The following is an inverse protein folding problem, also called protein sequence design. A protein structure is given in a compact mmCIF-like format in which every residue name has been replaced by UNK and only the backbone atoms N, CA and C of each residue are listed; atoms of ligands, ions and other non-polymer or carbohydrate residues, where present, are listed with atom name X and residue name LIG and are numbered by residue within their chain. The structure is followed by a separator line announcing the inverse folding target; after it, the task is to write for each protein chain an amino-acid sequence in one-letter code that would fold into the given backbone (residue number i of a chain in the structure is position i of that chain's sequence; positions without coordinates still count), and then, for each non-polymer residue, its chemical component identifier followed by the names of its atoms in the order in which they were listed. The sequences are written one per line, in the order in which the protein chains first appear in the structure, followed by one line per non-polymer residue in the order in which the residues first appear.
data_IF_106832303483
#
_entry.id   IF_106832303483
#
_cell.length_a   1.000
_cell.length_b   1.000
_cell.length_c   1.000
_cell.angle_alpha   90.00
_cell.angle_beta   90.00
_cell.angle_gamma   90.00
#
_symmetry.space_group_name_H-M   'P 1'
#
loop_
_entity.id
_entity.type
_entity.pdbx_description
1 polymer ?
#
# COMPACT_ATOMS: atom_id res chain seq x y z
N UNK A 1 -7.23 -14.52 -12.95
CA UNK A 1 -6.21 -15.52 -12.36
C UNK A 1 -6.09 -15.13 -10.59
N UNK A 2 -5.73 -16.04 -10.20
CA UNK A 2 -5.13 -15.96 -8.54
C UNK A 2 -4.13 -15.04 -7.96
N UNK A 3 -3.89 -14.30 -7.36
CA UNK A 3 -2.23 -14.13 -6.62
C UNK A 3 -2.70 -14.50 -5.29
N UNK A 4 -2.11 -14.98 -4.45
CA UNK A 4 -2.04 -15.59 -2.74
C UNK A 4 -1.17 -14.55 -2.69
N UNK A 5 -1.35 -13.99 -1.52
CA UNK A 5 -0.54 -13.01 -0.50
C UNK A 5 -0.81 -13.55 0.89
N UNK A 6 0.58 -13.15 1.52
CA UNK A 6 0.61 -13.90 2.63
C UNK A 6 0.05 -12.49 3.91
N UNK A 7 -0.73 -12.66 5.03
CA UNK A 7 -1.30 -11.54 5.85
C UNK A 7 0.09 -10.61 6.30
N UNK A 8 1.36 -11.03 6.60
CA UNK A 8 2.09 -10.35 6.62
C UNK A 8 2.17 -9.14 5.73
N UNK A 9 2.81 -9.62 4.30
CA UNK A 9 2.89 -9.34 3.64
C UNK A 9 1.61 -7.93 2.92
N UNK A 10 0.72 -8.50 3.39
CA UNK A 10 -0.97 -7.72 3.09
C UNK A 10 -0.62 -6.52 4.41
N UNK A 11 -0.44 -6.67 5.72
CA UNK A 11 0.01 -5.73 6.79
C UNK A 11 0.96 -4.72 6.53
N UNK A 12 1.86 -5.31 5.98
CA UNK A 12 2.96 -4.34 5.37
C UNK A 12 2.66 -3.00 4.42
N UNK A 13 1.70 -3.92 3.39
CA UNK A 13 1.31 -2.44 2.67
C UNK A 13 0.28 -1.99 3.12
N UNK A 14 -0.33 -2.11 3.86
CA UNK A 14 -1.38 -1.77 4.67
C UNK A 14 -1.16 -0.71 5.23
N UNK A 15 -0.25 -0.74 6.42
CA UNK A 15 0.74 -0.47 7.02
C UNK A 15 1.34 1.28 5.77
N UNK A 16 2.03 0.43 5.18
CA UNK A 16 2.75 1.66 4.08
C UNK A 16 1.24 2.72 3.81
N UNK A 17 0.72 1.89 3.04
CA UNK A 17 -0.78 2.93 2.78
C UNK A 17 -1.46 4.03 3.57
N UNK A 18 -1.24 3.43 4.98
CA UNK A 18 -2.01 4.46 6.07
C UNK A 18 -0.92 5.30 6.50
N UNK A 19 0.09 5.18 6.50
CA UNK A 19 1.11 6.24 6.89
C UNK A 19 1.39 7.40 6.47
N UNK A 20 0.80 7.50 5.27
CA UNK A 20 0.76 8.60 4.62
C UNK A 20 -0.27 8.77 3.37
N UNK A 21 -0.33 10.59 3.33
CA UNK A 21 -1.13 10.76 2.48
C UNK A 21 -0.54 10.53 0.69
N UNK A 22 0.43 10.24 0.80
CA UNK A 22 1.63 10.28 -0.82
C UNK A 22 1.39 8.82 -1.12
N UNK A 23 1.19 8.62 -2.38
CA UNK A 23 1.47 7.20 -2.85
C UNK A 23 2.93 6.71 -2.73
N UNK A 24 3.09 5.32 -2.22
CA UNK A 24 4.33 4.60 -1.98
C UNK A 24 4.42 3.17 -2.99
N UNK A 25 5.78 2.85 -3.20
CA UNK A 25 6.05 1.87 -4.23
C UNK A 25 6.43 0.76 -3.75
N UNK A 26 6.52 -0.02 -4.01
CA UNK A 26 7.43 -1.76 -3.06
C UNK A 26 6.86 -2.60 -4.41
N UNK A 27 8.33 -3.52 -3.87
CA UNK A 27 8.58 -4.55 -4.49
C UNK A 27 7.72 -6.05 -3.93
N UNK A 28 6.77 -7.00 -4.40
CA UNK A 28 6.75 -8.33 -3.71
C UNK A 28 7.60 -9.10 -4.16
N UNK A 29 7.73 -9.84 -3.11
CA UNK A 29 8.80 -11.15 -3.31
C UNK A 29 7.79 -12.56 -3.35
N UNK A 30 8.08 -13.23 -4.41
CA UNK A 30 7.23 -14.41 -5.02
C UNK A 30 8.11 -15.37 -4.12
N UNK A 31 6.89 -16.25 -3.30
CA UNK A 31 7.52 -17.69 -2.99
C UNK A 31 8.01 -18.93 -4.16
N UNK A 32 9.17 -19.24 -4.13
CA UNK A 32 9.44 -19.62 -5.87
C UNK A 32 9.16 -21.48 -5.25
N UNK A 33 8.68 -22.03 -4.29
CA UNK A 33 7.78 -23.27 -3.75
C UNK A 33 6.84 -23.23 -4.48
N UNK A 34 6.26 -22.81 -4.44
CA UNK A 34 4.35 -22.83 -4.98
C UNK A 34 3.92 -22.83 -6.73
N UNK A 35 3.21 -23.15 -7.13
CA UNK A 35 2.34 -23.46 -8.18
C UNK A 35 1.80 -22.05 -8.94
N UNK A 36 1.31 -21.47 -7.80
CA UNK A 36 0.61 -20.07 -7.79
C UNK A 36 1.61 -18.89 -8.02
N UNK A 37 1.00 -17.55 -8.12
CA UNK A 37 2.00 -15.95 -7.95
C UNK A 37 1.45 -16.19 -6.37
N UNK A 38 2.57 -16.45 -5.47
CA UNK A 38 2.16 -16.39 -4.00
C UNK A 38 3.24 -15.02 -3.58
N UNK A 39 2.86 -13.80 -2.92
CA UNK A 39 3.70 -12.77 -2.54
C UNK A 39 3.90 -13.45 -1.00
N UNK A 40 5.15 -13.52 -0.94
CA UNK A 40 5.12 -13.81 0.88
C UNK A 40 5.85 -12.68 1.38
N UNK A 41 6.32 -12.00 0.69
CA UNK A 41 6.90 -10.48 1.11
C UNK A 41 6.81 -9.18 0.63
N UNK A 42 7.25 -8.34 0.98
CA UNK A 42 7.45 -6.92 -0.01
C UNK A 42 8.64 -6.29 1.16
N UNK A 43 9.59 -5.69 -0.41
CA UNK A 43 10.55 -4.56 -0.17
C UNK A 43 10.21 -3.36 -0.58
N UNK A 44 9.79 -2.45 0.91
CA UNK A 44 9.71 -0.95 0.08
C UNK A 44 11.30 -0.26 -0.74
N UNK A 45 10.88 0.01 -2.08
CA UNK A 45 12.12 0.89 -3.03
C UNK A 45 12.56 2.20 -2.26
N UNK A 46 13.57 2.44 -2.70
CA UNK A 46 14.14 3.93 -1.80
C UNK A 46 13.71 5.07 -3.38
N UNK A 47 12.47 6.01 -2.85
CA UNK A 47 11.85 6.41 -3.69
C UNK A 47 11.48 8.14 -3.12
N UNK A 48 11.26 8.90 -4.68
CA UNK A 48 11.04 10.38 -3.85
C UNK A 48 9.03 10.10 -4.09
N UNK A 49 8.25 11.05 -3.05
CA UNK A 49 6.97 10.64 -3.21
C UNK A 49 6.14 12.27 -2.95
N UNK A 50 4.87 11.92 -3.99
CA UNK A 50 4.16 13.25 -3.66
C UNK A 50 2.98 12.66 -3.91
N UNK A 51 1.93 12.95 -3.88
CA UNK A 51 0.16 13.00 -3.55
C UNK A 51 -0.54 12.02 -5.17
N UNK A 52 0.24 12.42 -6.37
CA UNK A 52 -0.15 11.86 -7.49
C UNK A 52 1.14 11.34 -8.33
N UNK A 53 2.27 11.04 -8.22
CA UNK A 53 3.00 10.93 -8.25
C UNK A 53 4.75 9.71 -7.43
N UNK A 54 5.23 8.90 -7.93
CA UNK A 54 6.36 8.10 -7.36
C UNK A 54 7.68 8.28 -8.21
N UNK A 55 8.87 8.67 -7.81
CA UNK A 55 9.71 8.28 -8.62
C UNK A 55 10.73 7.22 -8.06
N UNK A 56 10.69 6.03 -8.58
CA UNK A 56 11.92 5.35 -8.20
C UNK A 56 13.22 5.53 -8.31
N UNK A 57 13.97 4.99 -6.92
CA UNK A 57 15.39 4.75 -7.41
C UNK A 57 15.88 3.48 -7.80
N UNK A 58 15.23 3.31 -9.32
CA UNK A 58 16.03 1.92 -9.98
C UNK A 58 16.98 1.72 -10.30
N UNK A 59 18.20 2.87 -9.78
CA UNK A 59 19.42 2.38 -9.83
C UNK A 59 19.95 1.70 -8.14
N UNK A 60 19.09 2.60 -7.27
CA UNK A 60 19.46 1.45 -6.03
C UNK A 60 18.50 0.31 -5.97
N UNK A 61 17.28 0.26 -6.52
CA UNK A 61 16.93 -1.23 -6.71
C UNK A 61 17.55 -2.51 -7.60
N UNK A 62 18.42 -2.26 -8.54
CA UNK A 62 18.93 -2.77 -9.44
C UNK A 62 20.48 -3.86 -8.53
N UNK A 63 20.99 -2.56 -7.57
CA UNK A 63 21.87 -3.25 -6.70
C UNK A 63 21.53 -3.46 -5.40
N UNK A 64 20.26 -3.25 -5.11
CA UNK A 64 19.75 -4.01 -3.76
C UNK A 64 19.07 -5.39 -4.05
N UNK A 65 18.50 -5.69 -5.28
CA UNK A 65 18.04 -7.14 -6.34
C UNK A 65 19.74 -7.59 -5.74
N UNK A 66 20.65 -7.06 -6.16
CA UNK A 66 21.72 -7.86 -5.85
C UNK A 66 21.84 -8.44 -4.71
N UNK A 67 22.13 -7.62 -3.72
CA UNK A 67 22.20 -7.97 -1.80
C UNK A 67 21.46 -9.16 -1.71
N UNK A 68 19.85 -9.10 -2.20
CA UNK A 68 18.68 -10.07 -2.27
C UNK A 68 18.89 -11.55 -2.80
N UNK A 69 19.73 -11.23 -3.73
CA UNK A 69 20.10 -12.43 -4.26
C UNK A 69 21.80 -13.46 -3.76
N UNK A 70 22.54 -12.38 -3.22
CA UNK A 70 23.36 -12.66 -1.84
C UNK A 70 23.08 -13.04 -0.47
N UNK A 71 21.96 -12.54 -0.36
CA UNK A 71 21.83 -13.05 1.28
C UNK A 71 21.17 -14.11 1.17
N UNK A 72 20.03 -13.83 0.35
CA UNK A 72 18.70 -14.49 0.71
C UNK A 72 18.25 -15.22 -0.39
N UNK A 73 19.13 -15.97 -1.47
CA UNK A 73 18.91 -16.13 -2.68
C UNK A 73 17.68 -15.80 -3.34
N UNK A 74 17.39 -14.51 -3.38
CA UNK A 74 15.90 -14.01 -3.62
C UNK A 74 16.48 -13.74 -5.68
N UNK A 75 15.95 -14.45 -6.87
CA UNK A 75 15.88 -14.32 -7.40
C UNK A 75 15.44 -13.03 -8.35
N UNK A 76 16.18 -12.13 -9.15
CA UNK A 76 15.19 -11.35 -10.13
C UNK A 76 13.88 -11.61 -10.23
N UNK A 77 13.44 -12.83 -10.87
CA UNK A 77 12.25 -13.13 -11.47
C UNK A 77 11.11 -13.19 -10.22
N UNK A 78 11.76 -13.30 -9.02
CA UNK A 78 10.82 -13.44 -8.07
C UNK A 78 10.98 -12.19 -7.32
N UNK A 79 10.73 -10.83 -7.75
CA UNK A 79 10.77 -9.40 -7.61
C UNK A 79 9.98 -8.76 -8.57
N UNK A 80 9.44 -9.75 -9.79
CA UNK A 80 8.62 -9.07 -11.15
C UNK A 80 7.36 -8.68 -10.76
N UNK A 81 7.10 -8.57 -9.32
CA UNK A 81 5.42 -8.00 -8.52
C UNK A 81 6.15 -6.40 -8.40
N UNK A 82 5.52 -5.02 -9.33
CA UNK A 82 5.08 -4.11 -8.62
C UNK A 82 4.33 -3.81 -8.21
N UNK A 83 3.87 -3.10 -6.89
CA UNK A 83 3.15 -3.21 -6.00
C UNK A 83 3.26 -1.27 -5.64
N UNK A 84 2.26 -0.47 -5.64
CA UNK A 84 2.17 0.76 -5.30
C UNK A 84 0.48 1.36 -4.47
N UNK A 85 0.59 1.95 -3.60
CA UNK A 85 -0.63 2.68 -2.75
C UNK A 85 -1.28 3.47 -3.74
N UNK A 86 -2.72 3.46 -3.22
CA UNK A 86 -3.50 4.80 -3.91
C UNK A 86 -4.59 5.47 -2.63
N UNK A 87 -3.87 6.36 -1.58
CA UNK A 87 -4.04 6.70 -0.46
C UNK A 87 -5.79 7.65 -0.64
N UNK A 88 -5.94 7.94 -1.88
CA UNK A 88 -7.39 8.72 -2.12
C UNK A 88 -8.30 7.99 -2.39
N UNK A 89 -8.20 6.56 -2.53
CA UNK A 89 -8.88 5.33 -2.80
C UNK A 89 -9.31 5.21 -4.18
N UNK A 90 -8.93 5.34 -5.21
CA UNK A 90 -8.78 5.10 -6.88
C UNK A 90 -8.20 3.65 -6.76
N UNK A 91 -8.68 3.04 -7.36
CA UNK A 91 -8.13 1.30 -7.26
C UNK A 91 -8.18 0.92 -8.56
N UNK A 92 -7.53 1.87 -9.72
CA UNK A 92 -7.17 1.80 -11.13
C UNK A 92 -6.01 2.56 -11.65
N UNK A 93 -6.12 2.26 -12.18
CA UNK A 93 -4.34 2.44 -13.01
C UNK A 93 -3.79 4.03 -13.56
N UNK A 94 -3.16 4.39 -13.07
CA UNK A 94 -3.04 6.16 -13.61
C UNK A 94 -2.96 5.74 -14.99
N UNK A 95 -2.49 7.14 -16.35
CA UNK A 95 -1.78 7.03 -17.25
C UNK A 95 -0.60 7.15 -17.12
N UNK A 96 0.01 7.36 -15.53
CA UNK A 96 1.72 7.10 -15.33
C UNK A 96 1.69 5.93 -14.94
N UNK A 97 1.04 5.66 -14.75
CA UNK A 97 1.43 3.96 -14.06
C UNK A 97 1.61 2.56 -15.15
N UNK A 98 0.73 3.32 -16.04
CA UNK A 98 0.77 1.87 -17.39
C UNK A 98 2.22 2.84 -18.41
N UNK A 99 2.41 3.75 -18.21
CA UNK A 99 3.57 4.18 -18.40
C UNK A 99 4.94 3.41 -17.64
N UNK A 100 5.09 3.62 -16.67
CA UNK A 100 6.13 2.91 -16.10
C UNK A 100 6.13 1.14 -15.53
N UNK A 101 4.83 0.80 -15.98
CA UNK A 101 4.69 -0.89 -16.50
C UNK A 101 5.74 -0.88 -17.23
N UNK A 102 4.82 -0.13 -18.48
CA UNK A 102 5.81 -0.62 -19.95
C UNK A 102 7.02 0.02 -19.67
N UNK A 103 7.55 0.73 -19.32
CA UNK A 103 8.93 1.27 -19.34
C UNK A 103 9.96 0.43 -18.92
N UNK A 104 9.30 0.29 -17.30
CA UNK A 104 10.66 -0.52 -16.28
C UNK A 104 10.54 -1.67 -16.12
N UNK A 105 9.03 -2.41 -16.75
CA UNK A 105 8.74 -4.11 -16.71
C UNK A 105 8.54 -4.39 -17.75
N UNK A 106 8.48 -3.49 -19.30
CA UNK A 106 7.57 -4.59 -20.40
C UNK A 106 8.96 -5.22 -20.88
N UNK A 107 10.45 -5.50 -20.51
CA UNK A 107 10.74 -6.10 -20.85
C UNK A 107 10.95 -7.51 -20.01
N UNK A 108 10.63 -7.40 -19.12
CA UNK A 108 10.43 -9.08 -18.59
C UNK A 108 9.67 -9.72 -19.04
N UNK A 109 9.78 -11.47 -19.13
CA UNK A 109 8.78 -12.54 -19.46
C UNK A 109 7.39 -12.41 -18.47
N UNK A 110 7.36 -12.26 -17.16
CA UNK A 110 6.15 -11.18 -17.13
C UNK A 110 6.40 -10.43 -16.19
N UNK A 111 5.37 -9.69 -15.48
CA UNK A 111 5.05 -8.38 -14.29
C UNK A 111 3.99 -8.84 -14.11
N UNK A 112 4.25 -8.38 -12.45
CA UNK A 112 2.50 -8.23 -11.46
C UNK A 112 2.39 -6.82 -11.26
N UNK A 113 1.09 -5.99 -11.26
CA UNK A 113 1.13 -4.40 -10.95
C UNK A 113 0.09 -4.91 -9.99
N UNK A 114 0.29 -4.85 -9.20
CA UNK A 114 -1.30 -4.28 -8.03
C UNK A 114 -1.10 -2.73 -7.32
N UNK A 115 -2.76 -2.29 -7.12
CA UNK A 115 -2.57 -1.31 -6.31
C UNK A 115 -3.17 -1.57 -5.32
N UNK A 116 -2.92 -1.07 -3.57
CA UNK A 116 -3.60 -0.89 -2.87
C UNK A 116 -4.71 0.56 -2.34
N UNK A 117 -5.61 0.19 -2.08
CA UNK A 117 -6.12 1.92 -0.98
C UNK A 117 -5.92 1.79 0.84
N UNK A 118 -6.16 2.61 0.60
CA UNK A 118 -6.58 3.07 2.35
C UNK A 118 -7.85 2.16 2.68
N UNK A 119 -8.55 1.86 1.88
CA UNK A 119 -9.92 1.19 2.25
C UNK A 119 -9.52 -0.35 2.22
N UNK A 120 -8.59 -0.94 1.55
CA UNK A 120 -8.07 -2.34 1.30
C UNK A 120 -8.68 -2.79 0.26
N UNK A 121 -8.68 -1.65 -1.25
CA UNK A 121 -9.63 -2.47 -2.14
C UNK A 121 -8.37 -2.64 -3.09
N UNK A 122 -8.70 -3.92 -3.81
CA UNK A 122 -7.50 -4.26 -4.54
C UNK A 122 -7.34 -4.01 -6.12
N UNK A 123 -6.87 -3.88 -7.19
CA UNK A 123 -6.74 -4.08 -8.85
C UNK A 123 -5.13 -4.57 -8.72
N UNK A 124 -5.37 -5.65 -9.37
CA UNK A 124 -4.18 -6.54 -9.79
C UNK A 124 -4.49 -7.23 -11.12
N UNK A 125 -3.27 -7.00 -11.78
CA UNK A 125 -3.08 -7.56 -13.09
C UNK A 125 -1.75 -7.90 -13.32
N UNK A 126 -1.87 -9.49 -14.23
CA UNK A 126 -0.13 -9.79 -14.84
C UNK A 126 -0.22 -9.74 -16.09
N UNK A 127 0.99 -9.08 -16.83
CA UNK A 127 1.47 -9.05 -17.81
C UNK A 127 2.10 -10.09 -18.48
N UNK A 128 1.64 -10.74 -19.11
CA UNK A 128 2.98 -11.87 -19.67
C UNK A 128 3.45 -11.35 -21.20
N UNK A 129 4.46 -12.08 -21.27
CA UNK A 129 4.99 -11.65 -22.52
C UNK A 129 5.09 -13.22 -23.03
N UNK A 130 4.72 -13.12 -24.53
CA UNK A 130 4.83 -14.51 -24.99
C UNK A 130 5.40 -14.18 -26.54
N UNK A 131 6.29 -15.17 -26.81
CA UNK A 131 6.75 -15.22 -28.38
C UNK A 131 6.55 -16.61 -29.14
N UNK A 132 5.65 -15.73 -30.24
CA UNK A 132 4.76 -17.09 -30.64
C UNK A 132 6.14 -17.65 -32.07
N UNK A 133 5.92 -18.98 -32.02
CA UNK A 133 6.85 -19.50 -33.05
C UNK A 133 7.35 -18.69 -34.80
N UNK A 134 6.64 -18.05 -35.21
CA UNK A 134 6.79 -17.20 -36.13
C UNK A 134 7.46 -15.64 -35.76
N UNK A 135 8.36 -15.69 -34.20
CA UNK A 135 9.27 -14.26 -34.29
C UNK A 135 7.64 -13.02 -33.61
N UNK A 136 6.58 -12.99 -33.85
CA UNK A 136 5.78 -12.20 -33.24
C UNK A 136 6.12 -12.23 -31.64
N UNK A 137 6.05 -11.15 -31.08
CA UNK A 137 5.76 -10.95 -29.91
C UNK A 137 4.49 -9.97 -29.21
N UNK A 138 4.00 -10.73 -28.36
CA UNK A 138 2.89 -10.25 -27.58
C UNK A 138 2.35 -10.04 -26.21
N UNK A 139 2.33 -8.79 -25.92
CA UNK A 139 2.42 -8.74 -23.90
C UNK A 139 0.36 -8.90 -23.75
N UNK A 140 0.41 -10.11 -22.85
CA UNK A 140 -1.06 -10.02 -22.84
C UNK A 140 -1.31 -9.36 -20.78
N UNK A 141 -2.14 -9.14 -20.90
CA UNK A 141 -2.23 -8.11 -19.17
C UNK A 141 -3.65 -9.02 -18.94
N UNK A 142 -3.44 -9.74 -17.81
CA UNK A 142 -4.65 -10.65 -17.14
C UNK A 142 -5.55 -10.18 -15.99
N UNK A 143 -6.62 -9.61 -15.84
CA UNK A 143 -7.15 -8.92 -14.58
C UNK A 143 -7.12 -10.45 -13.77
N UNK A 144 -6.45 -9.79 -12.73
CA UNK A 144 -6.07 -10.84 -11.04
C UNK A 144 -6.93 -10.63 -10.12
N UNK A 145 -7.38 -11.36 -9.14
CA UNK A 145 -7.54 -11.67 -7.77
C UNK A 145 -6.79 -11.46 -6.99
N UNK A 146 -6.66 -10.55 -5.96
CA UNK A 146 -6.01 -10.89 -4.52
C UNK A 146 -6.57 -11.76 -3.79
N UNK A 147 -5.56 -12.61 -3.13
CA UNK A 147 -6.55 -13.85 -2.32
C UNK A 147 -5.04 -13.53 -0.88
N UNK A 148 -6.13 -12.86 0.13
CA UNK A 148 -5.49 -13.23 1.29
C UNK A 148 -5.18 -14.68 2.06
N UNK A 149 -3.67 -15.15 2.67
CA UNK A 149 -3.82 -16.52 2.82
C UNK A 149 -3.73 -16.32 4.77
N UNK A 150 -5.23 -16.16 5.12
CA UNK A 150 -5.30 -15.65 6.41
C UNK A 150 -5.04 -16.96 7.07
N UNK A 151 -5.62 -18.53 6.77
CA UNK A 151 -5.64 -19.60 7.45
C UNK A 151 -4.29 -20.23 7.37
N UNK A 152 -3.20 -19.82 6.79
CA UNK A 152 -1.78 -20.40 6.35
C UNK A 152 -0.82 -20.21 7.74
N UNK A 153 -0.54 -22.04 7.80
CA UNK A 153 -0.20 -22.38 9.41
C UNK A 153 0.97 -22.26 9.34
N UNK A 154 1.57 -20.87 8.80
CA UNK A 154 2.93 -20.49 8.73
C UNK A 154 3.19 -18.90 8.51
N UNK A 155 2.38 -17.92 9.02
CA UNK A 155 2.56 -16.88 9.04
C UNK A 155 2.49 -16.75 10.69
N UNK A 156 3.85 -15.82 10.80
CA UNK A 156 3.81 -15.57 12.16
C UNK A 156 3.68 -13.90 12.28
N UNK A 157 2.86 -13.41 13.22
CA UNK A 157 1.95 -12.49 13.39
C UNK A 157 2.90 -11.05 13.65
N UNK A 158 2.49 -10.06 12.90
CA UNK A 158 3.10 -8.86 13.17
C UNK A 158 3.59 -8.45 14.14
N UNK A 159 4.62 -8.48 14.50
CA UNK A 159 5.18 -7.93 15.77
C UNK A 159 5.65 -6.68 16.00
N UNK A 160 5.57 -6.07 17.08
CA UNK A 160 6.89 -5.06 17.59
C UNK A 160 7.75 -4.63 16.48
N UNK A 161 8.99 -5.71 16.28
CA UNK A 161 9.85 -5.84 15.98
C UNK A 161 10.12 -5.38 14.36
N UNK A 162 8.92 -6.20 13.81
CA UNK A 162 8.63 -5.49 12.30
C UNK A 162 8.18 -4.53 12.29
N UNK A 163 7.59 -3.88 13.45
CA UNK A 163 7.14 -2.35 13.15
C UNK A 163 8.00 -1.46 13.19
N UNK A 164 8.73 -1.82 14.02
CA UNK A 164 9.84 -0.82 14.02
C UNK A 164 10.75 -1.31 13.28
N UNK A 165 10.92 -1.86 12.46
CA UNK A 165 12.10 -2.28 10.70
C UNK A 165 11.12 -1.86 9.79
N UNK A 166 9.94 -1.47 9.51
CA UNK A 166 8.95 -0.97 8.65
C UNK A 166 9.09 0.54 8.98
N UNK A 167 8.59 0.88 10.20
CA UNK A 167 9.32 2.45 10.42
C UNK A 167 10.54 3.05 9.99
N UNK A 168 11.56 2.46 9.95
CA UNK A 168 13.14 2.60 10.13
C UNK A 168 13.12 2.56 7.96
N UNK A 169 12.59 1.96 7.56
CA UNK A 169 12.82 1.49 5.94
C UNK A 169 12.34 2.97 5.95
N UNK A 170 10.75 2.73 6.43
CA UNK A 170 10.12 3.84 5.35
C UNK A 170 10.69 5.73 5.37
N UNK A 171 11.43 6.26 7.00
CA UNK A 171 11.75 7.40 7.15
C UNK A 171 13.39 7.43 5.88
N UNK A 172 14.06 6.42 5.96
CA UNK A 172 15.30 6.18 5.22
C UNK A 172 14.72 5.42 3.63
N UNK A 173 13.54 5.56 2.38
CA UNK A 173 13.75 5.20 1.47
C UNK A 173 12.56 5.74 1.07
N UNK A 174 11.54 6.73 1.57
CA UNK A 174 10.31 7.54 0.86
C UNK A 174 10.64 9.15 1.63
N UNK A 175 10.73 9.81 0.29
CA UNK A 175 11.54 11.13 0.56
C UNK A 175 10.33 11.56 0.18
N UNK A 176 9.69 12.59 0.61
CA UNK A 176 9.01 13.73 0.76
C UNK A 176 9.39 14.46 -0.64
N UNK A 177 8.65 14.50 -1.77
CA UNK A 177 9.27 15.56 -3.03
C UNK A 177 9.29 17.20 -2.66
N UNK A 178 10.34 17.59 -1.80
CA UNK A 178 10.15 19.06 -1.47
C UNK A 178 9.33 20.05 -1.97
N UNK A 179 8.33 20.45 -1.29
CA UNK A 179 7.60 21.65 -1.51
C UNK A 179 8.98 23.02 -1.20
N UNK A 180 9.59 23.37 -1.94
CA UNK A 180 10.96 24.28 -1.30
C UNK A 180 10.19 25.15 -0.37
N UNK A 181 11.04 24.92 1.13
CA UNK A 181 11.26 26.14 2.10
C UNK A 181 11.09 27.41 1.34
N UNK A 182 10.51 28.34 1.14
CA UNK A 182 10.65 29.66 1.26
C UNK A 182 10.27 30.01 2.28
N UNK A 183 11.42 30.43 3.04
CA UNK A 183 11.92 31.28 4.16
C UNK A 183 11.72 32.66 3.39
N UNK A 184 10.33 33.08 3.24
CA UNK A 184 10.29 35.00 3.42
C UNK A 184 8.88 35.38 4.05
N UNK A 185 9.14 35.50 4.68
CA UNK A 185 7.84 36.01 6.02
C UNK A 185 6.75 37.52 5.03
N UNK A 186 5.31 37.42 5.23
CA UNK A 186 4.53 38.12 4.70
C UNK A 186 3.51 37.86 6.44
N UNK A 187 3.11 38.97 6.61
CA UNK A 187 1.73 38.80 7.96
C UNK A 187 0.34 38.88 7.19
N UNK A 188 -0.36 38.16 8.15
CA UNK A 188 -1.86 38.02 7.47
C UNK A 188 -2.43 38.83 6.89
N UNK A 189 -3.74 38.79 6.12
CA UNK A 189 -5.09 39.59 5.71
C UNK A 189 -6.03 39.03 5.72
N UNK A 190 -6.90 39.62 6.26
CA UNK A 190 -8.46 39.30 6.60
C UNK A 190 -9.19 39.09 5.67
N UNK A 191 -9.93 38.25 5.90
CA UNK A 191 -11.38 37.83 5.19
C UNK A 191 -12.25 38.57 4.34
N UNK A 192 -13.01 38.41 3.46
CA UNK A 192 -14.01 39.28 3.25
C UNK A 192 -15.07 37.76 2.52
N UNK A 193 -15.96 38.39 2.84
CA UNK A 193 -17.32 37.40 2.52
C UNK A 193 -18.47 37.64 1.33
N UNK A 194 -18.87 36.92 0.05
CA UNK A 194 -19.93 37.13 0.21
C UNK A 194 -20.05 35.85 -1.32
N UNK A 195 -21.55 35.15 -0.50
CA UNK A 195 -22.24 33.79 -1.22
C UNK A 195 -22.63 34.08 -2.18
N UNK A 196 -22.60 32.38 -2.78
CA UNK A 196 -23.88 32.21 -2.77
C UNK A 196 -24.39 30.56 -3.45
N UNK A 197 -25.08 29.54 -2.74
CA UNK A 197 -25.60 28.31 -3.25
C UNK A 197 -26.12 28.31 -4.26
N UNK A 198 -26.18 26.39 -4.84
CA UNK A 198 -27.16 26.48 -5.38
C UNK A 198 -27.23 24.62 -5.33
N UNK A 199 -27.86 24.22 -4.65
CA UNK A 199 -27.82 23.01 -4.30
C UNK A 199 -27.60 21.37 -5.36
N UNK A 200 -27.29 20.26 -4.95
CA UNK A 200 -27.78 18.92 -4.94
C UNK A 200 -26.78 17.60 -5.56
N UNK A 201 -26.38 17.24 -4.63
CA UNK A 201 -26.72 15.84 -4.68
C UNK A 201 -26.11 14.90 -2.99
N UNK A 202 -26.94 14.20 -2.92
CA UNK A 202 -27.04 13.51 -1.15
C UNK A 202 -26.02 13.06 -0.49
N UNK A 203 -25.39 14.03 0.09
CA UNK A 203 -24.46 13.67 0.86
C UNK A 203 -24.56 12.95 2.64
N UNK A 204 -24.01 11.69 2.35
CA UNK A 204 -24.05 10.90 3.40
C UNK A 204 -23.91 11.44 4.64
N UNK A 205 -23.70 11.68 5.79
CA UNK A 205 -23.37 12.39 7.02
C UNK A 205 -21.49 11.57 7.20
N UNK A 206 -20.90 12.03 7.16
CA UNK A 206 -19.73 11.75 8.11
C UNK A 206 -19.71 10.85 9.33
N UNK A 207 -21.08 11.13 10.03
CA UNK A 207 -21.90 9.99 11.34
C UNK A 207 -22.33 9.08 10.72
N UNK A 208 -22.66 8.73 9.38
CA UNK A 208 -23.51 7.91 9.13
C UNK A 208 -22.08 6.76 8.08
N UNK A 209 -21.27 7.23 8.32
CA UNK A 209 -20.03 6.59 7.64
C UNK A 209 -19.62 5.58 8.56
N UNK A 210 -19.35 6.44 9.93
CA UNK A 210 -18.63 6.15 10.91
C UNK A 210 -19.44 4.72 11.36
N UNK A 211 -20.32 4.94 11.39
CA UNK A 211 -21.67 4.31 11.68
C UNK A 211 -21.48 2.48 11.08
N UNK A 212 -21.26 2.68 9.95
CA UNK A 212 -21.09 1.75 9.14
C UNK A 212 -20.10 1.00 9.16
N UNK A 213 -18.68 1.66 9.55
CA UNK A 213 -17.36 1.35 9.54
C UNK A 213 -17.07 0.31 11.08
N UNK A 214 -18.29 0.65 11.82
CA UNK A 214 -18.20 -0.23 13.64
C UNK A 214 -19.68 -0.91 13.37
N UNK A 215 -20.56 -0.57 11.85
CA UNK A 215 -21.63 -1.90 12.24
C UNK A 215 -20.67 -3.16 11.16
N UNK A 216 -19.55 -2.93 9.95
CA UNK A 216 -18.83 -4.21 9.81
C UNK A 216 -17.82 -4.65 10.37
N UNK A 217 -17.07 -3.80 11.27
CA UNK A 217 -16.50 -4.68 12.48
C UNK A 217 -16.97 -5.90 13.62
N UNK A 218 -18.43 -4.97 14.16
CA UNK A 218 -19.22 -5.72 14.98
C UNK A 218 -20.03 -7.27 13.90
N UNK A 219 -20.47 -6.83 12.65
CA UNK A 219 -20.42 -8.11 11.85
C UNK A 219 -19.20 -9.02 11.88
N UNK A 220 -18.16 -8.56 11.53
CA UNK A 220 -17.22 -9.53 11.32
C UNK A 220 -16.67 -10.79 12.43
N UNK A 221 -16.85 -9.72 13.60
CA UNK A 221 -16.41 -10.42 15.33
C UNK A 221 -17.85 -11.63 15.27
N UNK A 222 -19.14 -11.25 14.98
CA UNK A 222 -20.00 -12.50 15.08
C UNK A 222 -19.73 -13.63 14.15
N UNK A 223 -19.70 -13.29 12.84
CA UNK A 223 -19.37 -14.17 11.94
C UNK A 223 -18.76 -14.91 12.20
N UNK A 224 -17.82 -14.74 12.83
CA UNK A 224 -16.61 -15.68 13.13
C UNK A 224 -16.55 -16.32 14.71
N UNK A 225 -17.41 -15.46 15.70
CA UNK A 225 -17.45 -16.42 16.80
C UNK A 225 -16.71 -15.79 17.58
N UNK A 226 -16.21 -13.92 17.56
CA UNK A 226 -15.34 -13.22 18.13
C UNK A 226 -16.03 -12.15 19.17
N UNK A 227 -15.41 -11.86 20.19
CA UNK A 227 -16.35 -11.23 21.18
C UNK A 227 -15.74 -9.37 20.50
N UNK A 228 -16.80 -8.30 19.91
CA UNK A 228 -16.20 -7.10 19.50
C UNK A 228 -15.72 -6.50 20.49
N UNK A 229 -15.88 -6.56 22.14
CA UNK A 229 -15.68 -6.39 23.00
C UNK A 229 -14.27 -6.16 23.37
N UNK A 230 -13.51 -7.40 23.01
CA UNK A 230 -12.37 -8.27 23.36
C UNK A 230 -11.26 -7.55 22.23
N UNK A 231 -10.16 -6.94 22.79
CA UNK A 231 -9.18 -6.33 21.98
C UNK A 231 -8.17 -7.09 21.49
N UNK A 232 -8.17 -8.80 21.57
CA UNK A 232 -7.70 -9.94 20.94
C UNK A 232 -8.70 -9.91 20.07
N UNK A 233 -10.08 -9.76 19.93
CA UNK A 233 -10.36 -10.09 18.27
C UNK A 233 -10.28 -9.10 17.39
N UNK A 234 -9.93 -7.71 17.89
CA UNK A 234 -9.16 -6.60 16.53
C UNK A 234 -8.15 -7.23 16.13
N UNK A 235 -7.24 -7.47 16.57
CA UNK A 235 -5.66 -7.99 16.73
C UNK A 235 -5.81 -9.61 15.78
N UNK A 236 -7.24 -10.16 15.83
CA UNK A 236 -7.49 -11.52 15.23
C UNK A 236 -7.43 -10.87 13.77
N UNK A 237 -8.30 -9.81 13.45
CA UNK A 237 -9.32 -9.44 12.74
C UNK A 237 -7.92 -8.55 11.58
N UNK A 238 -7.62 -7.85 12.31
CA UNK A 238 -6.82 -6.51 11.74
C UNK A 238 -5.37 -6.51 12.11
N UNK A 239 -4.39 -7.70 12.70
CA UNK A 239 -3.42 -7.72 13.07
C UNK A 239 -3.24 -6.71 14.30
N UNK A 240 -1.71 -6.13 14.92
CA UNK A 240 -0.99 -5.45 16.03
C UNK A 240 -1.51 -3.99 15.21
N UNK A 241 -2.51 -3.25 15.32
CA UNK A 241 -2.80 -1.76 14.91
C UNK A 241 -2.16 -0.98 16.04
N UNK A 242 -1.07 -0.17 15.82
CA UNK A 242 -1.24 1.18 17.26
C UNK A 242 -2.40 1.23 17.68
N UNK A 243 -2.89 1.42 19.21
CA UNK A 243 -3.26 2.34 19.85
C UNK A 243 -3.27 4.05 19.39
N UNK A 244 -4.17 5.27 19.59
CA UNK A 244 -3.57 6.27 19.11
C UNK A 244 -2.49 6.69 20.13
N UNK A 245 -2.15 6.08 20.96
CA UNK A 245 -1.27 6.25 22.01
C UNK A 245 0.16 5.97 21.57
N UNK A 246 0.15 4.95 20.77
CA UNK A 246 1.09 3.90 20.27
C UNK A 246 1.95 4.91 19.15
N UNK A 247 1.44 5.94 18.85
CA UNK A 247 1.84 6.45 17.35
C UNK A 247 2.40 8.14 18.09
N UNK A 248 2.39 8.40 19.74
CA UNK A 248 2.58 9.81 19.81
C UNK A 248 3.91 9.72 20.59
N UNK A 249 4.82 7.98 20.56
CA UNK A 249 6.06 8.23 20.15
C UNK A 249 6.38 8.71 19.05
N UNK A 250 6.75 10.07 18.59
CA UNK A 250 7.37 10.71 17.63
C UNK A 250 6.88 12.23 17.25
N UNK A 251 6.72 13.18 18.30
CA UNK A 251 6.76 14.77 18.00
C UNK A 251 6.37 15.46 16.95
N UNK A 252 5.01 15.00 17.04
CA UNK A 252 3.93 16.17 15.96
C UNK A 252 3.16 16.47 16.86
N UNK A 253 3.06 18.00 17.31
CA UNK A 253 2.35 18.75 18.44
C UNK A 253 1.13 18.36 18.36
N UNK A 254 0.17 18.08 19.21
CA UNK A 254 -1.09 17.91 19.42
C UNK A 254 -1.76 18.95 18.63
N UNK A 255 -2.64 18.50 17.49
CA UNK A 255 -3.89 19.15 16.82
C UNK A 255 -5.25 18.18 17.37
N UNK A 256 -5.14 18.35 18.66
CA UNK A 256 -6.59 17.86 19.20
C UNK A 256 -6.76 18.58 20.40
N UNK A 257 -6.75 19.79 20.34
CA UNK A 257 -7.15 20.47 21.72
C UNK A 257 -8.66 21.19 21.17
N UNK A 258 -9.63 21.27 21.92
CA UNK A 258 -10.57 21.83 21.95
C UNK A 258 -12.14 21.09 21.35
N UNK A 259 -12.98 20.47 22.47
CA UNK A 259 -13.82 20.13 23.09
C UNK A 259 -14.30 19.91 24.56
N UNK A 260 -14.41 21.38 25.24
CA UNK A 260 -15.28 21.19 26.32
C UNK A 260 -15.98 22.82 25.87
#
# INVERSE_FOLDING_TARGET
MKIQMTPKAYWHLQWLCQRTPNEVSCMGVLNPETKHLRIQDVVLVKQEVSEMHVDLDMEWWADHQVELFEKEKIQPWQTSVWIHTHPSGINEPSGVDEQTMRESFGSWSFAVMIILTKAGKFYARVDLQHEFPNGTQLRFSVPSEIEILWGAKSVDPVSKKDLTTWESEFKERVIASGISFFQSGFAPLELDHTSKMKKGSKDRTQTEMLNDEEQDYVETCNRYGMDPADPQSYEAIYGYWPSPGDLEFLGYPDACGYWD
#
